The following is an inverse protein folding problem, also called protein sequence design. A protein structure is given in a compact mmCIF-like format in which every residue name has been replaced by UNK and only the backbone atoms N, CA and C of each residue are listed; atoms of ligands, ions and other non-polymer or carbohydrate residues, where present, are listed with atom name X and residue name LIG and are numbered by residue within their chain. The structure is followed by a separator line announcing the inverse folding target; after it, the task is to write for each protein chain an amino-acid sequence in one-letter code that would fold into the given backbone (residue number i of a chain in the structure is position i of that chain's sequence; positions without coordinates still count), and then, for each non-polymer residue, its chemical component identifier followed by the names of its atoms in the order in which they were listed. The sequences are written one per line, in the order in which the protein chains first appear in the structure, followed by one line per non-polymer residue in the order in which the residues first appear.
data_IF_288331020633
#
_entry.id   IF_288331020633
#
_cell.length_a   1.000
_cell.length_b   1.000
_cell.length_c   1.000
_cell.angle_alpha   90.00
_cell.angle_beta   90.00
_cell.angle_gamma   90.00
#
_symmetry.space_group_name_H-M   'P 1'
#
loop_
_entity.id
_entity.type
_entity.pdbx_description
1 polymer ?
#
# COMPACT_ATOMS: atom_id res chain seq x y z
N UNK A 1 -15.53 -7.04 34.03
CA UNK A 1 -16.24 -6.89 32.96
C UNK A 1 -16.47 -8.23 32.26
N UNK A 2 -15.83 -9.02 32.41
CA UNK A 2 -15.81 -10.17 31.61
C UNK A 2 -15.74 -10.40 30.58
N UNK A 3 -15.14 -8.91 29.46
CA UNK A 3 -14.43 -9.27 28.45
C UNK A 3 -13.50 -10.71 28.41
N UNK A 4 -13.55 -11.79 27.29
CA UNK A 4 -12.32 -12.54 27.33
C UNK A 4 -11.22 -11.82 26.27
N UNK A 5 -11.41 -10.98 25.56
CA UNK A 5 -10.51 -10.76 24.58
C UNK A 5 -10.75 -8.43 25.12
N UNK A 6 -9.71 -7.96 25.16
CA UNK A 6 -9.39 -6.34 25.05
C UNK A 6 -8.63 -6.00 24.29
N UNK A 7 -8.99 -5.11 23.41
CA UNK A 7 -7.75 -3.98 22.87
C UNK A 7 -8.10 -2.58 23.15
N UNK A 8 -6.80 -2.08 23.97
CA UNK A 8 -6.55 -0.74 24.22
C UNK A 8 -5.97 -0.01 23.27
N UNK A 9 -6.67 0.91 22.95
CA UNK A 9 -5.96 1.69 21.39
C UNK A 9 -5.15 3.09 22.36
N UNK A 10 -3.61 3.16 22.23
CA UNK A 10 -2.31 3.89 22.18
C UNK A 10 -2.33 5.11 20.94
N UNK A 11 -3.89 5.65 20.62
CA UNK A 11 -3.95 6.95 19.35
C UNK A 11 -3.26 8.18 20.05
N UNK A 12 -3.56 8.39 21.22
CA UNK A 12 -3.38 9.67 22.15
C UNK A 12 -1.84 10.03 22.45
N UNK A 13 -1.02 8.95 22.88
CA UNK A 13 0.17 9.14 23.34
C UNK A 13 1.01 9.58 22.51
N UNK A 14 2.17 9.99 23.26
CA UNK A 14 3.05 11.03 22.49
C UNK A 14 3.96 9.57 22.02
N UNK A 15 4.83 9.58 20.67
CA UNK A 15 5.74 8.71 20.26
C UNK A 15 5.26 7.57 19.44
N UNK A 16 5.56 6.67 19.29
CA UNK A 16 4.78 5.50 18.63
C UNK A 16 3.20 5.07 18.64
N UNK A 17 2.49 4.77 17.42
CA UNK A 17 1.05 4.86 18.20
C UNK A 17 0.93 2.65 18.50
N UNK A 18 0.97 2.76 19.72
CA UNK A 18 1.03 1.61 20.54
C UNK A 18 -0.38 1.34 21.01
N UNK A 19 -0.97 -0.05 20.44
CA UNK A 19 -1.93 -0.60 20.90
C UNK A 19 -1.94 -1.81 21.68
N UNK A 20 -2.83 -1.98 22.68
CA UNK A 20 -2.39 -2.95 23.89
C UNK A 20 -3.48 -3.86 23.73
N UNK A 21 -3.39 -4.99 22.81
CA UNK A 21 -4.18 -6.71 23.11
C UNK A 21 -3.79 -7.30 24.04
N UNK A 22 -5.14 -7.82 25.08
CA UNK A 22 -5.46 -8.50 26.08
C UNK A 22 -5.96 -9.87 25.61
N UNK A 23 -5.55 -10.90 25.57
CA UNK A 23 -5.93 -12.54 24.51
C UNK A 23 -6.82 -13.43 25.66
N UNK A 24 -6.57 -12.58 27.05
CA UNK A 24 -7.36 -13.67 27.72
C UNK A 24 -6.34 -14.30 28.90
N UNK A 25 -5.17 -14.12 28.24
CA UNK A 25 -4.38 -14.77 29.23
C UNK A 25 -2.29 -13.34 29.46
N UNK A 26 -2.52 -12.84 28.04
CA UNK A 26 -1.13 -12.14 27.70
C UNK A 26 -1.78 -10.89 27.15
N UNK A 27 -0.73 -10.05 27.50
CA UNK A 27 -0.90 -8.50 26.72
C UNK A 27 -0.02 -8.31 25.59
N UNK A 28 0.01 -8.14 24.41
CA UNK A 28 0.90 -7.80 23.18
C UNK A 28 0.80 -6.48 22.81
N UNK A 29 1.84 -5.73 22.20
CA UNK A 29 1.94 -4.26 21.98
C UNK A 29 2.17 -4.65 20.78
N UNK A 30 1.52 -3.62 20.10
CA UNK A 30 1.14 -3.73 18.26
C UNK A 30 1.22 -2.35 17.63
N UNK A 31 2.28 -1.96 17.66
CA UNK A 31 3.42 -0.83 17.66
C UNK A 31 3.00 -0.75 16.02
N UNK A 32 2.82 0.55 15.39
CA UNK A 32 3.07 1.46 14.41
C UNK A 32 3.94 2.91 13.90
N UNK A 33 4.61 2.62 13.31
CA UNK A 33 4.79 5.20 13.03
C UNK A 33 3.74 5.74 13.65
N UNK A 34 3.70 6.43 13.94
CA UNK A 34 2.53 7.75 13.96
C UNK A 34 2.30 8.14 12.73
N UNK A 35 1.69 8.81 12.20
CA UNK A 35 0.99 9.28 10.83
C UNK A 35 0.61 10.58 11.26
N UNK A 36 1.57 11.63 11.11
CA UNK A 36 0.93 13.14 11.14
C UNK A 36 0.41 13.67 10.48
N UNK A 37 -1.12 14.04 10.89
CA UNK A 37 -2.31 14.02 9.75
C UNK A 37 -3.45 14.50 11.00
N UNK A 38 -4.02 16.20 10.15
CA UNK A 38 -5.61 15.99 10.74
C UNK A 38 -6.71 15.27 10.25
N UNK A 39 -6.31 13.91 9.61
CA UNK A 39 -7.73 13.52 8.84
C UNK A 39 -7.87 11.73 9.95
N UNK A 40 -8.12 12.36 11.31
CA UNK A 40 -7.95 10.97 12.11
C UNK A 40 -9.53 10.73 12.68
N UNK A 41 -11.01 11.58 12.22
CA UNK A 41 -12.12 10.82 12.58
C UNK A 41 -12.71 9.53 11.77
N UNK A 42 -13.22 9.02 12.54
CA UNK A 42 -14.13 7.33 12.53
C UNK A 42 -12.67 6.64 13.10
N UNK A 43 -11.59 6.56 12.77
CA UNK A 43 -10.43 5.71 13.06
C UNK A 43 -10.61 4.65 14.03
N UNK A 44 -11.25 4.68 14.93
CA UNK A 44 -11.89 4.19 16.00
C UNK A 44 -13.10 3.42 15.69
N UNK A 45 -14.04 3.57 14.89
CA UNK A 45 -15.33 2.76 14.03
C UNK A 45 -14.24 1.91 13.08
N UNK A 46 -13.53 2.60 12.39
CA UNK A 46 -13.01 1.91 11.09
C UNK A 46 -12.34 0.52 11.86
N UNK A 47 -11.09 0.64 12.26
CA UNK A 47 -10.73 0.11 13.23
C UNK A 47 -11.33 -1.73 13.57
N UNK A 48 -12.78 -0.76 14.70
CA UNK A 48 -13.55 -1.76 15.13
C UNK A 48 -13.84 -2.87 14.18
N UNK A 49 -14.49 -2.13 12.82
CA UNK A 49 -14.80 -2.43 12.17
C UNK A 49 -14.08 -4.05 11.23
N UNK A 50 -13.07 -3.19 10.77
CA UNK A 50 -12.13 -4.01 10.54
C UNK A 50 -11.30 -5.30 10.95
N UNK A 51 -11.14 -5.10 12.40
CA UNK A 51 -11.30 -6.57 13.53
C UNK A 51 -12.39 -7.34 13.33
N UNK A 52 -13.39 -6.80 13.19
CA UNK A 52 -14.97 -7.55 13.20
C UNK A 52 -15.09 -8.38 11.85
N UNK A 53 -15.02 -7.66 11.02
CA UNK A 53 -14.68 -7.99 9.76
C UNK A 53 -13.93 -9.54 9.81
N UNK A 54 -12.35 -9.29 10.00
CA UNK A 54 -11.32 -10.19 9.99
C UNK A 54 -11.40 -11.44 11.07
N UNK A 55 -12.46 -11.22 12.00
CA UNK A 55 -12.76 -12.34 12.82
C UNK A 55 -13.53 -12.88 12.20
N UNK A 56 -14.59 -12.86 11.57
CA UNK A 56 -16.21 -13.18 10.55
C UNK A 56 -15.65 -14.02 9.63
N UNK A 57 -14.32 -14.02 9.20
CA UNK A 57 -13.62 -14.16 8.13
C UNK A 57 -12.90 -15.48 9.03
N UNK A 58 -12.78 -16.15 10.10
CA UNK A 58 -11.85 -17.05 10.73
C UNK A 58 -10.35 -16.76 10.95
N UNK A 59 -9.95 -15.80 11.19
CA UNK A 59 -8.56 -15.14 11.46
C UNK A 59 -8.96 -15.31 13.62
N UNK A 60 -7.90 -15.45 13.50
CA UNK A 60 -7.55 -15.47 15.19
C UNK A 60 -7.19 -14.22 15.61
N UNK A 61 -7.98 -14.16 17.01
CA UNK A 61 -8.01 -12.46 17.82
C UNK A 61 -6.69 -11.79 17.41
N UNK A 62 -5.40 -12.22 17.50
CA UNK A 62 -4.30 -11.74 17.05
C UNK A 62 -3.87 -11.12 15.63
N UNK A 63 -4.08 -12.39 14.83
CA UNK A 63 -4.08 -11.74 13.67
C UNK A 63 -5.07 -10.88 13.37
N UNK A 64 -5.65 -11.22 13.57
CA UNK A 64 -7.19 -9.59 13.05
C UNK A 64 -6.67 -8.04 13.50
N UNK A 65 -6.01 -8.02 15.14
CA UNK A 65 -5.85 -7.22 15.62
C UNK A 65 -4.96 -6.19 14.47
N UNK A 66 -3.83 -7.40 14.70
CA UNK A 66 -2.67 -7.20 13.52
C UNK A 66 -2.71 -6.44 12.29
N UNK A 67 -3.62 -7.73 11.52
CA UNK A 67 -4.31 -7.41 10.49
C UNK A 67 -4.68 -5.41 10.09
N UNK A 68 -5.96 -5.58 11.28
CA UNK A 68 -6.61 -4.70 11.20
C UNK A 68 -5.35 -3.11 11.71
N UNK A 69 -4.95 -3.59 12.42
CA UNK A 69 -3.64 -1.85 12.78
C UNK A 69 -3.07 -1.80 11.68
N UNK A 70 -2.43 -2.56 10.64
CA UNK A 70 -1.94 -2.81 9.56
C UNK A 70 -2.93 -1.39 8.33
N UNK A 71 -4.31 -2.17 8.10
CA UNK A 71 -5.33 -1.70 7.46
C UNK A 71 -5.72 -0.02 8.07
N UNK A 72 -6.08 0.18 9.04
CA UNK A 72 -5.82 1.75 9.86
C UNK A 72 -4.99 2.45 9.63
N UNK A 73 -3.61 2.59 9.43
CA UNK A 73 -2.59 3.04 9.51
C UNK A 73 -2.69 3.45 8.18
N UNK A 74 -2.69 2.62 7.38
CA UNK A 74 -2.68 3.27 5.92
C UNK A 74 -4.29 4.14 5.58
N UNK A 75 -5.22 3.59 6.05
CA UNK A 75 -6.03 4.71 6.17
C UNK A 75 -6.03 6.07 6.70
N UNK A 76 -5.64 6.56 7.61
CA UNK A 76 -5.15 7.44 8.28
C UNK A 76 -4.30 8.01 7.19
N UNK A 77 -3.14 7.33 6.44
CA UNK A 77 -2.28 8.05 5.50
C UNK A 77 -2.70 8.37 4.03
N UNK A 78 -3.60 7.56 4.07
CA UNK A 78 -4.54 8.66 2.83
C UNK A 78 -5.69 8.74 3.06
N UNK A 79 -5.96 9.95 4.36
CA UNK A 79 -6.82 10.37 4.88
C UNK A 79 -7.61 11.81 3.85
N UNK A 80 -8.98 11.69 4.05
CA UNK A 80 -9.45 12.77 3.49
C UNK A 80 -9.70 14.10 3.85
N UNK A 81 -8.74 15.21 3.08
CA UNK A 81 -8.73 16.83 3.68
C UNK A 81 -9.77 17.05 3.29
N UNK A 82 -10.91 17.10 4.04
CA UNK A 82 -12.50 17.49 3.70
C UNK A 82 -12.55 18.90 4.86
N UNK A 83 -12.37 19.82 4.48
CA UNK A 83 -13.32 21.27 5.30
C UNK A 83 -11.91 21.87 5.93
N UNK A 84 -12.41 22.17 6.83
CA UNK A 84 -11.77 22.92 7.66
C UNK A 84 -11.11 22.25 9.39
N UNK A 85 -11.97 21.24 9.60
CA UNK A 85 -11.78 20.73 10.85
C UNK A 85 -10.85 19.28 10.65
N UNK A 86 -11.38 18.09 11.70
CA UNK A 86 -10.57 16.81 11.48
C UNK A 86 -11.32 16.07 10.24
N UNK A 87 -10.22 16.02 9.73
CA UNK A 87 -11.23 14.91 8.18
C UNK A 87 -11.03 13.66 8.39
N UNK A 88 -11.91 12.90 7.67
CA UNK A 88 -12.16 11.40 7.89
C UNK A 88 -10.41 10.36 7.37
N UNK A 89 -10.83 9.40 7.98
CA UNK A 89 -9.67 8.06 7.68
C UNK A 89 -10.50 7.62 6.48
N UNK A 90 -9.58 6.88 5.35
CA UNK A 90 -10.47 6.43 4.24
C UNK A 90 -10.34 5.47 4.29
N UNK A 91 -11.04 4.29 4.31
CA UNK A 91 -11.88 3.07 4.31
C UNK A 91 -11.42 2.63 3.02
N UNK A 92 -11.38 2.80 1.86
CA UNK A 92 -11.16 2.70 0.72
C UNK A 92 -9.57 2.37 -0.20
N UNK A 93 -8.75 2.87 0.94
CA UNK A 93 -7.19 2.83 0.73
C UNK A 93 -7.23 1.51 -0.19
N UNK A 94 -7.34 0.15 0.83
CA UNK A 94 -6.50 -0.51 -0.53
C UNK A 94 -7.39 -0.65 -1.95
N UNK A 95 -8.75 -0.60 -2.23
CA UNK A 95 -9.44 -0.18 -3.50
C UNK A 95 -8.93 0.62 -4.46
N UNK A 96 -8.24 1.88 -3.63
CA UNK A 96 -7.59 2.56 -4.19
C UNK A 96 -5.86 2.49 -4.70
N UNK A 97 -5.10 2.16 -3.62
CA UNK A 97 -3.63 1.56 -4.52
C UNK A 97 -4.22 -0.08 -5.58
N UNK A 98 -4.95 -0.61 -5.36
CA UNK A 98 -5.14 -1.26 -6.69
C UNK A 98 -5.64 -0.74 -8.01
N UNK A 99 -6.19 0.24 -7.80
CA UNK A 99 -6.27 1.23 -8.90
C UNK A 99 -5.05 2.18 -9.29
N UNK A 100 -4.82 2.60 -8.62
CA UNK A 100 -3.05 3.17 -8.68
C UNK A 100 -2.43 2.00 -9.32
N UNK A 101 -1.88 1.02 -8.99
CA UNK A 101 -1.05 -0.36 -9.84
C UNK A 101 -1.29 -0.53 -11.00
N UNK A 102 -3.05 -0.70 -11.67
CA UNK A 102 -3.59 -1.10 -12.79
C UNK A 102 -2.83 0.63 -13.61
N UNK A 103 -3.31 1.75 -12.96
CA UNK A 103 -3.02 2.81 -13.71
C UNK A 103 -1.61 2.93 -14.15
N UNK A 104 -0.72 2.57 -13.22
CA UNK A 104 0.88 3.05 -13.29
C UNK A 104 1.10 1.52 -14.47
N UNK A 105 0.50 0.24 -14.06
CA UNK A 105 1.07 -0.76 -15.63
C UNK A 105 0.31 -0.42 -16.89
N UNK A 106 -0.48 0.82 -16.77
CA UNK A 106 -1.25 1.29 -18.38
C UNK A 106 -0.03 2.45 -18.84
N UNK A 107 0.63 3.49 -17.99
CA UNK A 107 1.42 3.94 -18.04
C UNK A 107 2.61 3.44 -18.65
N UNK A 108 2.95 2.52 -18.09
CA UNK A 108 4.52 1.34 -18.11
C UNK A 108 3.86 0.81 -19.97
N UNK A 109 2.82 0.65 -19.72
CA UNK A 109 2.49 0.04 -21.13
C UNK A 109 2.43 0.88 -21.96
N UNK A 110 2.22 2.22 -22.23
CA UNK A 110 2.15 3.54 -23.30
C UNK A 110 3.51 4.08 -23.40
N UNK A 111 4.29 3.54 -22.10
CA UNK A 111 6.03 4.50 -22.25
C UNK A 111 6.94 3.10 -22.82
N UNK A 112 6.40 1.74 -23.08
CA UNK A 112 6.92 0.65 -24.10
C UNK A 112 6.11 1.11 -25.51
N UNK A 113 5.20 1.36 -25.60
CA UNK A 113 4.82 1.62 -26.92
C UNK A 113 5.59 2.68 -27.34
N UNK A 114 5.78 4.00 -26.69
CA UNK A 114 6.24 5.08 -27.73
C UNK A 114 8.01 4.92 -27.42
N UNK A 115 8.41 4.09 -26.67
CA UNK A 115 10.33 3.72 -26.99
C UNK A 115 10.05 2.95 -28.18
N UNK A 116 9.19 2.21 -28.76
CA UNK A 116 9.59 1.19 -29.55
C UNK A 116 9.26 1.87 -30.99
N UNK A 117 8.13 2.96 -31.09
CA UNK A 117 7.58 4.23 -32.08
C UNK A 117 9.35 4.82 -32.39
N UNK A 118 9.92 5.36 -31.50
CA UNK A 118 10.69 7.10 -31.53
C UNK A 118 12.33 5.92 -31.92
N UNK A 119 12.17 4.69 -31.92
CA UNK A 119 13.50 3.71 -32.59
C UNK A 119 14.31 4.22 -30.97
N UNK A 120 14.26 4.34 -30.60
CA UNK A 120 15.70 4.54 -29.53
C UNK A 120 16.50 3.65 -29.36
N UNK A 121 16.49 2.63 -30.01
CA UNK A 121 17.52 1.56 -29.82
C UNK A 121 19.17 2.05 -29.49
N UNK A 122 19.52 2.71 -30.18
CA UNK A 122 21.05 3.05 -29.94
C UNK A 122 21.39 3.74 -28.62
N UNK A 123 19.86 4.25 -27.94
CA UNK A 123 20.43 4.37 -26.60
C UNK A 123 20.41 3.72 -25.47
N UNK A 124 19.90 2.11 -25.44
CA UNK A 124 19.92 0.74 -25.13
C UNK A 124 21.25 -0.12 -25.10
N UNK A 125 21.63 -0.43 -24.31
CA UNK A 125 23.10 -0.40 -24.20
C UNK A 125 23.31 -2.29 -24.53
N UNK A 126 24.43 -2.83 -24.29
CA UNK A 126 24.58 -4.12 -25.22
C UNK A 126 24.08 -5.21 -24.08
N UNK A 127 24.13 -4.92 -23.20
CA UNK A 127 23.68 -5.41 -22.06
C UNK A 127 22.55 -5.14 -21.24
N UNK A 128 21.87 -4.86 -22.17
CA UNK A 128 20.26 -4.63 -22.22
C UNK A 128 20.14 -3.79 -20.93
N UNK A 129 18.77 -3.17 -20.75
CA UNK A 129 17.84 -2.23 -20.01
C UNK A 129 16.92 -2.41 -19.12
N UNK A 130 16.42 -1.91 -18.63
CA UNK A 130 15.23 -2.08 -18.06
C UNK A 130 13.77 -0.46 -17.77
N UNK A 131 12.98 -1.22 -17.93
CA UNK A 131 11.92 0.25 -17.71
C UNK A 131 11.11 -0.06 -16.53
N UNK A 132 11.06 0.89 -15.35
CA UNK A 132 10.46 0.96 -14.56
C UNK A 132 9.52 2.36 -14.30
N UNK A 133 8.67 2.04 -13.75
CA UNK A 133 7.60 3.41 -13.74
C UNK A 133 7.42 3.62 -11.95
N UNK A 134 7.62 4.57 -11.35
CA UNK A 134 7.27 4.43 -9.99
C UNK A 134 5.97 5.66 -9.88
N UNK A 135 5.24 5.63 -8.73
CA UNK A 135 4.83 6.26 -8.22
C UNK A 135 5.02 7.90 -7.60
N UNK A 136 4.47 9.28 -8.03
CA UNK A 136 5.14 10.38 -7.79
C UNK A 136 5.33 10.18 -6.25
N UNK A 137 5.29 9.36 -5.58
CA UNK A 137 5.41 9.48 -4.18
C UNK A 137 5.98 7.99 -3.53
N UNK A 138 6.40 7.57 -4.37
CA UNK A 138 7.31 6.56 -3.66
C UNK A 138 8.42 6.30 -3.11
N UNK A 139 8.31 5.59 -2.13
CA UNK A 139 9.00 5.20 -0.74
C UNK A 139 9.86 3.62 -0.75
N UNK A 140 9.38 2.63 -1.50
CA UNK A 140 9.71 2.05 -1.77
C UNK A 140 9.45 1.16 -2.67
N UNK A 141 10.19 -0.21 -3.38
CA UNK A 141 9.95 -1.19 -4.14
C UNK A 141 8.19 -1.62 -4.45
N UNK A 142 7.51 -1.67 -3.64
CA UNK A 142 6.32 -1.87 -3.69
C UNK A 142 5.42 -0.51 -4.36
N UNK A 143 6.11 0.59 -4.42
CA UNK A 143 5.50 1.69 -5.22
C UNK A 143 5.80 1.60 -6.69
N UNK A 144 6.84 0.70 -6.96
CA UNK A 144 7.82 0.63 -8.56
C UNK A 144 6.88 0.06 -9.30
N UNK A 145 6.55 0.01 -10.35
CA UNK A 145 6.60 -1.31 -11.63
C UNK A 145 7.27 -1.42 -12.47
N UNK A 146 7.63 -2.80 -12.96
CA UNK A 146 8.36 -2.67 -13.87
C UNK A 146 8.65 -4.12 -15.03
N UNK A 147 9.12 -3.97 -15.87
CA UNK A 147 9.06 -4.97 -16.72
C UNK A 147 9.85 -6.13 -16.22
N UNK A 148 9.14 -7.13 -16.34
CA UNK A 148 9.34 -8.57 -15.86
C UNK A 148 10.38 -9.18 -16.93
N UNK A 149 10.77 -8.64 -18.07
CA UNK A 149 11.99 -9.22 -18.86
C UNK A 149 12.99 -7.62 -18.76
N UNK A 150 13.74 -8.01 -20.23
CA UNK A 150 14.68 -6.69 -20.41
C UNK A 150 14.13 -6.40 -21.77
N UNK A 151 14.55 -5.32 -21.90
CA UNK A 151 14.64 -4.56 -23.11
C UNK A 151 15.64 -4.64 -23.97
N UNK A 152 15.73 -5.26 -24.89
CA UNK A 152 16.72 -5.49 -25.67
C UNK A 152 17.01 -4.28 -27.21
N UNK A 153 18.01 -4.08 -27.71
CA UNK A 153 18.15 -3.19 -29.06
C UNK A 153 17.84 -4.27 -30.11
N UNK A 154 16.98 -3.85 -31.11
CA UNK A 154 16.81 -4.70 -32.78
C UNK A 154 16.50 -3.51 -33.55
N UNK A 155 17.94 -3.42 -34.22
CA UNK A 155 18.45 -2.78 -34.66
C UNK A 155 18.42 -1.00 -34.31
N UNK A 156 17.50 -0.38 -34.96
CA UNK A 156 17.08 1.31 -34.32
C UNK A 156 15.94 1.33 -33.50
N UNK A 157 15.35 -0.09 -33.13
CA UNK A 157 14.12 -0.18 -32.44
C UNK A 157 14.39 -1.04 -31.06
N UNK A 158 13.54 -1.09 -30.00
CA UNK A 158 13.83 -1.81 -29.38
C UNK A 158 12.55 -2.99 -29.19
N UNK A 159 12.71 -4.31 -28.22
CA UNK A 159 11.64 -5.26 -28.06
C UNK A 159 11.56 -5.20 -26.23
N UNK A 160 11.09 -6.10 -25.84
CA UNK A 160 11.43 -6.81 -24.66
C UNK A 160 11.70 -8.30 -24.53
N UNK A 161 12.50 -8.83 -24.05
CA UNK A 161 12.44 -10.21 -23.68
C UNK A 161 12.09 -11.01 -22.41
N UNK A 162 10.86 -11.95 -22.64
CA UNK A 162 9.98 -12.25 -21.63
C UNK A 162 8.84 -12.12 -21.51
N UNK A 163 7.43 -12.58 -20.64
CA UNK A 163 6.69 -12.69 -20.56
C UNK A 163 5.84 -11.46 -20.82
N UNK A 164 5.02 -10.88 -21.85
CA UNK A 164 4.51 -9.58 -21.47
C UNK A 164 3.58 -9.37 -20.34
N UNK A 165 3.42 -10.00 -19.53
CA UNK A 165 2.69 -9.75 -18.25
C UNK A 165 3.02 -8.96 -17.33
N UNK A 166 3.33 -7.80 -17.01
CA UNK A 166 4.38 -6.47 -15.50
C UNK A 166 3.88 -7.30 -14.54
N UNK A 167 4.74 -7.76 -13.97
CA UNK A 167 5.44 -8.19 -12.32
C UNK A 167 4.64 -6.45 -11.63
N UNK A 168 4.11 -6.96 -10.48
CA UNK A 168 3.76 -6.04 -9.86
C UNK A 168 4.35 -6.26 -8.42
#
# INVERSE_FOLDING_TARGET
LGAKHVVVKGGHLRGMAIDVLYDGKRFYEIESKRVETKNTHGTGCTFASAIATLLAKGATVDEAVRKAKVFITLAIQGGLRLGKGVGPTNPFIYVLREMEKYSVIQELKKAMTFLKEERIGEFIPEVSSNLGYALPCAEGVEDVAAFPGRIVRVGNSVTSLGDPEFGV
#
